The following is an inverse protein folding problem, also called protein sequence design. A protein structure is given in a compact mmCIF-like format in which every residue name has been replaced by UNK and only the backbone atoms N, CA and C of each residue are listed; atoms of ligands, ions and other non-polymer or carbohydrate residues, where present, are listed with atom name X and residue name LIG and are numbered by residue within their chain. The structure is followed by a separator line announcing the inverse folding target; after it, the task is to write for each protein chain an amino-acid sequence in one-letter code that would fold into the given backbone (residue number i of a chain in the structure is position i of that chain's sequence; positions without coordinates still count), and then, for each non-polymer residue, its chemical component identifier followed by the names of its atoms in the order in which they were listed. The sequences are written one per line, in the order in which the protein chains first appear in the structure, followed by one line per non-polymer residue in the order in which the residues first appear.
data_IF_955726975667
#
_entry.id   IF_955726975667
#
_cell.length_a   1.000
_cell.length_b   1.000
_cell.length_c   1.000
_cell.angle_alpha   90.00
_cell.angle_beta   90.00
_cell.angle_gamma   90.00
#
_symmetry.space_group_name_H-M   'P 1'
#
loop_
_entity.id
_entity.type
_entity.pdbx_description
1 polymer ?
#
# COMPACT_ATOMS: atom_id res chain seq x y z
N UNK A 1 16.39 -9.50 10.86
CA UNK A 1 16.11 -8.35 11.63
C UNK A 1 16.72 -8.74 12.83
N UNK A 2 16.34 -9.67 13.99
CA UNK A 2 16.65 -9.91 14.97
C UNK A 2 18.50 -10.32 15.13
N UNK A 3 18.63 -11.29 13.91
CA UNK A 3 19.99 -11.80 13.77
C UNK A 3 20.81 -10.41 13.70
N UNK A 4 20.36 -9.85 13.16
CA UNK A 4 21.02 -8.26 12.22
C UNK A 4 21.44 -7.29 13.80
N UNK A 5 20.38 -7.78 14.82
CA UNK A 5 20.87 -6.75 16.21
C UNK A 5 19.72 -6.04 16.66
N UNK A 6 19.02 -5.97 15.63
CA UNK A 6 17.13 -4.96 15.86
C UNK A 6 16.52 -5.27 17.23
N UNK A 7 16.52 -4.00 17.26
CA UNK A 7 15.75 -4.18 19.03
C UNK A 7 14.43 -3.26 18.86
N UNK A 8 13.26 -4.78 19.12
CA UNK A 8 11.85 -4.72 18.98
C UNK A 8 11.71 -3.51 20.14
N UNK A 9 10.68 -2.63 20.15
CA UNK A 9 10.17 -2.13 20.68
C UNK A 9 8.92 -1.87 21.26
N UNK A 10 7.94 -2.76 20.08
CA UNK A 10 6.40 -2.64 20.53
C UNK A 10 5.95 -3.22 19.27
N UNK A 11 4.65 -3.04 19.14
CA UNK A 11 3.44 -3.45 17.94
C UNK A 11 2.81 -1.87 17.58
N UNK A 12 2.67 -1.72 16.01
CA UNK A 12 2.01 -0.53 15.86
C UNK A 12 0.51 -0.56 15.82
N UNK A 13 -0.24 0.38 16.18
CA UNK A 13 -2.11 -0.02 15.39
C UNK A 13 -1.59 -0.04 14.25
N UNK A 14 -3.15 -0.26 13.70
CA UNK A 14 -3.39 -0.60 12.61
C UNK A 14 -4.57 -0.82 12.23
N UNK A 15 -5.12 -1.05 11.10
CA UNK A 15 -6.79 -0.98 10.95
C UNK A 15 -6.96 -2.41 11.20
N UNK A 16 -8.17 -3.09 11.73
CA UNK A 16 -8.91 -4.62 11.97
C UNK A 16 -8.26 -5.59 10.96
N UNK A 17 -7.57 -6.31 11.02
CA UNK A 17 -7.45 -7.14 10.23
C UNK A 17 -6.75 -6.79 8.60
N UNK A 18 -6.20 -5.40 9.00
CA UNK A 18 -5.64 -5.28 7.77
C UNK A 18 -6.23 -4.52 6.90
N UNK A 19 -7.66 -4.81 7.08
CA UNK A 19 -8.78 -4.26 6.10
C UNK A 19 -9.44 -3.07 6.40
N UNK A 20 -8.55 -2.01 6.41
CA UNK A 20 -9.06 -0.69 6.21
C UNK A 20 -7.76 0.06 5.34
N UNK A 21 -8.12 1.58 5.16
CA UNK A 21 -7.20 2.58 4.79
C UNK A 21 -7.24 3.37 5.57
N UNK A 22 -7.70 3.80 6.51
CA UNK A 22 -7.50 4.97 7.27
C UNK A 22 -7.04 4.63 8.88
N UNK A 23 -6.75 3.96 9.05
CA UNK A 23 -6.37 3.63 10.58
C UNK A 23 -7.23 3.94 11.54
N UNK A 24 -8.95 3.94 11.62
CA UNK A 24 -9.79 4.37 12.41
C UNK A 24 -10.49 2.96 12.84
N UNK A 25 -10.37 2.28 12.14
CA UNK A 25 -10.82 0.52 13.02
C UNK A 25 -10.06 -0.22 13.91
N UNK A 26 -9.01 0.48 14.43
CA UNK A 26 -7.88 -0.19 15.32
C UNK A 26 -8.89 -0.67 16.60
N UNK A 27 -8.56 -1.88 17.14
CA UNK A 27 -9.23 -2.23 18.40
C UNK A 27 -8.31 -1.46 19.76
N UNK A 28 -7.35 -0.78 19.58
CA UNK A 28 -6.28 0.11 20.78
C UNK A 28 -6.67 1.60 20.33
N UNK A 29 -7.56 1.95 19.02
CA UNK A 29 -8.14 3.13 18.88
C UNK A 29 -7.17 3.64 17.93
N UNK A 30 -7.76 4.86 17.23
CA UNK A 30 -7.05 5.36 15.98
C UNK A 30 -5.46 6.10 16.18
N UNK A 31 -4.78 5.98 15.34
CA UNK A 31 -3.63 6.59 14.89
C UNK A 31 -3.70 7.84 14.52
N UNK A 32 -3.23 8.98 15.44
CA UNK A 32 -3.18 10.23 14.74
C UNK A 32 -2.49 10.74 13.97
N UNK A 33 -2.03 11.53 12.67
CA UNK A 33 -1.35 12.15 12.08
C UNK A 33 -0.21 12.77 12.96
N UNK A 34 1.01 12.54 12.87
CA UNK A 34 2.05 13.67 13.53
C UNK A 34 2.38 14.51 13.05
N UNK A 35 1.65 14.85 12.05
CA UNK A 35 2.05 16.38 11.39
C UNK A 35 1.00 16.97 11.36
N UNK A 36 -0.19 16.61 11.71
CA UNK A 36 -1.22 17.57 12.64
C UNK A 36 -2.47 16.67 13.09
N UNK A 37 -2.68 16.35 14.30
CA UNK A 37 -3.29 15.32 15.03
C UNK A 37 -4.53 15.22 14.49
N UNK A 38 -5.25 16.49 14.09
CA UNK A 38 -6.99 16.38 13.50
C UNK A 38 -6.98 15.16 12.03
N UNK A 39 -5.71 15.02 11.92
CA UNK A 39 -5.88 14.10 10.56
C UNK A 39 -5.62 13.08 10.84
N UNK A 40 -5.72 11.67 9.96
CA UNK A 40 -5.71 10.40 9.88
C UNK A 40 -4.25 9.83 9.48
N UNK A 41 -3.67 8.92 9.84
CA UNK A 41 -2.74 8.44 9.15
C UNK A 41 -2.50 8.16 7.73
N UNK A 42 -3.74 7.65 7.13
CA UNK A 42 -3.94 6.15 6.32
C UNK A 42 -3.76 5.12 6.98
N UNK A 43 -3.97 3.90 6.12
CA UNK A 43 -4.09 2.72 6.54
C UNK A 43 -4.01 1.80 5.54
N UNK A 44 -3.75 0.36 5.70
CA UNK A 44 -3.98 -0.23 7.13
C UNK A 44 -2.88 0.07 8.44
N UNK A 45 -1.49 0.24 7.67
CA UNK A 45 -0.44 0.43 8.53
C UNK A 45 -0.27 1.90 8.76
N UNK A 46 -1.03 2.86 9.20
CA UNK A 46 -0.63 3.71 10.01
C UNK A 46 0.13 4.27 11.19
N UNK A 47 -0.25 3.35 12.50
CA UNK A 47 0.91 3.51 12.91
C UNK A 47 1.91 3.08 13.00
N UNK A 48 2.60 2.33 12.30
CA UNK A 48 3.63 2.18 11.51
C UNK A 48 4.53 3.73 11.08
N UNK A 49 3.57 3.77 9.95
CA UNK A 49 4.38 5.06 9.21
C UNK A 49 4.47 6.54 9.87
N UNK A 50 3.07 6.59 11.06
CA UNK A 50 3.65 7.62 12.35
C UNK A 50 4.74 7.75 13.49
N UNK A 51 4.64 6.04 13.59
CA UNK A 51 6.13 5.69 14.29
C UNK A 51 7.52 6.51 14.01
N UNK A 52 7.91 6.19 12.43
CA UNK A 52 8.43 6.84 11.72
C UNK A 52 8.69 8.12 11.81
N UNK A 53 7.10 8.60 11.08
CA UNK A 53 7.19 10.21 10.77
C UNK A 53 7.24 10.97 12.21
N UNK A 54 7.46 10.02 13.62
CA UNK A 54 7.72 10.82 14.63
C UNK A 54 9.32 10.66 14.81
N UNK A 55 9.74 9.90 14.36
CA UNK A 55 11.34 9.51 15.03
C UNK A 55 11.51 8.93 16.45
N UNK A 56 10.19 8.02 16.00
CA UNK A 56 10.05 6.92 17.21
C UNK A 56 11.03 5.64 17.22
N UNK A 57 11.07 5.39 15.82
CA UNK A 57 12.27 4.51 15.30
C UNK A 57 12.66 4.64 13.98
N UNK A 58 13.68 4.34 13.21
CA UNK A 58 13.91 4.27 12.35
C UNK A 58 13.41 3.56 11.02
N UNK A 59 13.00 2.35 11.19
CA UNK A 59 12.45 1.48 11.06
C UNK A 59 10.73 1.17 11.14
N UNK A 60 9.83 0.61 10.73
CA UNK A 60 8.35 0.34 10.90
C UNK A 60 8.24 -0.92 9.87
N UNK A 61 7.76 -2.11 10.51
CA UNK A 61 7.00 -2.92 9.41
C UNK A 61 5.61 -2.70 9.23
N UNK A 62 4.81 -3.13 7.89
CA UNK A 62 3.75 -2.94 7.86
C UNK A 62 3.25 -3.79 6.63
N UNK A 63 2.17 -4.05 6.09
CA UNK A 63 1.75 -5.12 5.38
C UNK A 63 0.09 -4.03 3.81
N UNK A 64 0.79 -4.57 3.32
CA UNK A 64 -0.13 -3.82 1.72
C UNK A 64 -0.75 -4.67 0.71
N UNK A 65 -1.90 -4.68 0.98
CA UNK A 65 -3.05 -5.57 -0.06
C UNK A 65 -3.49 -4.93 -0.66
N UNK A 66 -3.72 -3.22 -0.84
CA UNK A 66 -4.29 -2.57 -1.90
C UNK A 66 -3.14 -0.92 -1.91
N UNK A 67 -2.98 -0.70 -1.00
CA UNK A 67 -1.80 0.12 -0.31
C UNK A 67 -1.75 0.69 0.66
N UNK A 68 -1.67 -0.44 1.86
CA UNK A 68 -1.93 0.01 3.31
C UNK A 68 -0.45 0.33 3.51
N UNK A 69 0.79 0.51 2.80
CA UNK A 69 2.50 1.21 3.18
C UNK A 69 2.23 2.48 1.99
N UNK A 70 1.64 2.33 0.96
CA UNK A 70 2.31 3.93 0.01
C UNK A 70 1.26 4.76 0.45
N UNK A 71 0.10 4.54 0.72
CA UNK A 71 -1.16 5.51 1.06
C UNK A 71 -0.41 6.74 2.70
N UNK A 72 0.01 5.52 3.60
CA UNK A 72 0.18 5.63 5.01
C UNK A 72 1.24 6.72 4.71
N UNK A 73 2.51 6.12 3.93
CA UNK A 73 4.09 6.86 3.59
C UNK A 73 3.55 8.25 2.97
N UNK A 74 2.43 8.24 2.26
CA UNK A 74 2.49 9.71 1.39
C UNK A 74 2.02 10.51 2.84
N UNK A 75 0.77 10.18 3.29
CA UNK A 75 0.50 11.40 4.47
C UNK A 75 0.85 11.63 5.65
N UNK A 76 1.87 10.83 6.08
CA UNK A 76 3.30 11.25 6.82
C UNK A 76 4.42 10.89 6.51
N UNK A 77 4.81 11.42 5.44
CA UNK A 77 5.83 11.88 5.11
C UNK A 77 7.05 11.17 4.74
N UNK A 78 7.19 9.97 4.98
CA UNK A 78 8.48 8.53 4.97
C UNK A 78 7.93 8.04 3.98
N UNK A 79 9.15 7.37 3.88
CA UNK A 79 9.43 6.17 2.87
C UNK A 79 8.68 5.13 2.96
N UNK A 80 8.16 4.43 1.96
CA UNK A 80 6.85 3.36 2.19
C UNK A 80 7.31 2.62 1.15
N UNK A 81 7.40 1.27 1.06
CA UNK A 81 8.16 0.10 0.50
C UNK A 81 7.59 -0.87 0.16
N UNK A 82 6.75 -1.17 -0.99
CA UNK A 82 5.66 -3.11 -1.44
C UNK A 82 6.84 -3.17 -1.93
N UNK A 83 8.03 -4.30 -1.63
CA UNK A 83 8.74 -4.50 -2.57
C UNK A 83 7.72 -5.98 -3.59
N UNK A 84 8.33 -6.55 -4.26
CA UNK A 84 7.96 -7.69 -4.87
C UNK A 84 7.40 -8.71 -4.79
N UNK A 85 6.21 -9.63 -5.17
CA UNK A 85 5.39 -10.16 -4.25
C UNK A 85 6.19 -10.90 -3.92
N UNK A 86 6.56 -11.67 -2.80
CA UNK A 86 6.97 -12.89 -2.37
C UNK A 86 8.62 -12.88 -2.00
N UNK A 87 9.19 -11.63 -2.54
CA UNK A 87 10.32 -10.78 -2.11
C UNK A 87 10.60 -11.20 -0.58
N UNK A 88 9.79 -11.24 0.26
CA UNK A 88 9.89 -10.92 1.75
C UNK A 88 8.28 -11.76 2.39
N UNK A 89 9.18 -12.71 2.80
CA UNK A 89 8.14 -13.99 3.50
C UNK A 89 6.96 -13.43 4.30
N UNK A 90 6.00 -13.83 4.15
CA UNK A 90 4.45 -13.29 5.06
C UNK A 90 4.13 -14.25 5.65
N UNK A 91 5.16 -15.26 6.38
CA UNK A 91 4.74 -16.32 7.60
C UNK A 91 4.69 -15.45 8.78
N UNK A 92 3.80 -15.77 9.21
CA UNK A 92 3.36 -15.43 10.47
C UNK A 92 2.54 -14.02 10.47
N UNK A 93 2.28 -13.59 9.50
CA UNK A 93 0.92 -12.33 9.36
C UNK A 93 -0.04 -13.58 9.00
N UNK A 94 -1.28 -12.69 9.88
CA UNK A 94 -2.52 -12.99 9.59
C UNK A 94 -3.33 -12.67 8.73
N UNK A 95 -3.57 -13.56 7.33
CA UNK A 95 -3.79 -13.17 6.04
C UNK A 95 -4.81 -12.30 5.76
N UNK A 96 -5.09 -11.49 4.59
CA UNK A 96 -5.99 -10.43 4.19
C UNK A 96 -6.52 -11.17 3.16
N UNK A 97 -5.96 -10.60 1.91
CA UNK A 97 -5.81 -11.40 0.88
C UNK A 97 -4.32 -12.18 -0.39
N UNK A 98 -4.18 -13.57 0.21
CA UNK A 98 -3.11 -13.94 -0.06
C UNK A 98 -3.02 -14.17 -1.39
N UNK A 99 -3.72 -13.82 -2.59
CA UNK A 99 -3.19 -13.26 -3.63
C UNK A 99 -2.79 -11.74 -4.09
N UNK A 100 -2.59 -10.96 -2.96
CA UNK A 100 -2.28 -9.75 -3.02
C UNK A 100 -1.34 -9.02 -1.51
N UNK A 101 -1.70 -9.56 -0.90
CA UNK A 101 -0.84 -9.61 0.69
C UNK A 101 0.27 -9.51 0.09
N UNK A 102 1.09 -8.25 0.68
CA UNK A 102 2.69 -8.27 0.47
C UNK A 102 3.33 -7.62 2.03
N UNK A 103 4.53 -8.02 2.41
CA UNK A 103 4.65 -7.48 3.54
C UNK A 103 5.36 -6.14 3.05
N UNK A 104 5.41 -5.04 3.70
CA UNK A 104 6.30 -3.76 3.19
C UNK A 104 7.03 -3.42 4.69
N UNK A 105 7.52 -2.30 4.54
CA UNK A 105 8.13 -1.06 5.91
C UNK A 105 7.81 0.19 5.20
N UNK A 106 8.35 1.05 6.41
CA UNK A 106 8.86 2.42 6.86
C UNK A 106 10.04 2.49 7.11
N UNK A 107 10.80 3.88 6.13
CA UNK A 107 11.93 4.39 6.78
C UNK A 107 11.91 5.64 6.50
N UNK A 108 12.94 6.66 6.92
CA UNK A 108 13.33 8.14 7.30
C UNK A 108 13.77 8.78 5.60
N UNK A 109 14.33 7.50 4.50
CA UNK A 109 15.35 7.60 3.38
C UNK A 109 15.12 6.99 2.84
N UNK A 110 15.64 6.79 1.45
CA UNK A 110 15.45 5.72 0.84
C UNK A 110 17.04 4.67 0.84
N UNK A 111 17.88 5.47 1.34
CA UNK A 111 19.34 4.44 1.81
C UNK A 111 18.69 3.44 2.95
N UNK A 112 17.85 3.48 3.45
CA UNK A 112 18.02 2.81 4.82
C UNK A 112 16.61 1.83 4.06
N UNK A 113 15.78 2.55 3.22
CA UNK A 113 15.08 1.52 2.82
C UNK A 113 15.90 0.36 1.96
N UNK A 114 16.61 0.71 1.04
CA UNK A 114 17.69 -0.12 0.48
C UNK A 114 18.23 -1.34 1.40
N UNK A 115 19.25 -0.79 2.54
CA UNK A 115 19.26 -1.70 3.59
C UNK A 115 18.29 -2.64 4.18
N UNK A 116 16.92 -1.82 4.13
CA UNK A 116 15.75 -2.94 5.11
C UNK A 116 15.76 -3.76 3.86
N UNK A 117 15.58 -3.81 2.97
CA UNK A 117 14.85 -5.26 2.26
C UNK A 117 16.10 -5.66 1.72
N UNK A 118 17.33 -5.30 1.78
CA UNK A 118 18.51 -6.76 2.23
C UNK A 118 18.67 -7.65 2.86
N UNK A 119 17.85 -6.94 4.34
CA UNK A 119 18.04 -7.28 5.45
C UNK A 119 16.54 -8.73 5.73
N UNK A 120 15.60 -7.81 4.99
CA UNK A 120 13.91 -8.80 5.23
C UNK A 120 14.03 -9.70 4.07
N UNK A 121 14.36 -9.06 2.60
CA UNK A 121 14.28 -10.19 1.83
C UNK A 121 15.03 -12.09 1.91
N UNK A 122 14.23 -12.83 1.05
CA UNK A 122 14.70 -14.10 0.78
C UNK A 122 13.95 -15.23 1.52
N UNK A 123 14.40 -16.32 0.53
CA UNK A 123 13.64 -17.55 0.86
C UNK A 123 13.46 -17.94 1.94
N UNK A 124 12.20 -18.16 2.60
CA UNK A 124 11.47 -18.99 3.98
C UNK A 124 10.62 -20.31 3.31
N UNK A 125 11.48 -21.06 4.17
CA UNK A 125 10.90 -22.31 3.23
C UNK A 125 9.86 -22.80 4.34
N UNK A 126 9.24 -21.54 5.42
CA UNK A 126 7.90 -21.78 5.51
C UNK A 126 6.58 -20.92 4.82
N UNK A 127 7.11 -20.46 4.28
CA UNK A 127 6.33 -19.60 2.98
C UNK A 127 6.69 -20.27 1.75
N UNK A 128 5.29 -20.83 0.75
CA UNK A 128 5.91 -21.15 -0.11
C UNK A 128 5.58 -20.24 -1.66
N UNK A 129 5.39 -19.11 -0.99
CA UNK A 129 5.26 -17.99 -2.30
C UNK A 129 6.74 -16.95 -2.16
N UNK A 130 7.15 -17.20 -0.97
CA UNK A 130 8.74 -16.56 -0.77
C UNK A 130 9.48 -17.04 -1.93
N UNK A 131 10.47 -15.89 -2.42
CA UNK A 131 11.45 -16.65 -3.82
C UNK A 131 12.41 -16.68 -3.82
N UNK A 132 13.23 -17.73 -4.62
CA UNK A 132 13.96 -18.33 -4.39
C UNK A 132 15.60 -17.42 -5.24
N UNK A 133 15.11 -16.68 -5.75
CA UNK A 133 16.02 -15.07 -5.95
C UNK A 133 16.73 -14.71 -4.70
N UNK A 134 17.90 -14.74 -5.37
CA UNK A 134 19.04 -13.70 -4.53
C UNK A 134 18.76 -12.62 -3.77
N UNK A 135 19.06 -11.96 -2.64
CA UNK A 135 19.55 -10.89 -2.86
C UNK A 135 20.05 -9.80 -2.81
N UNK A 136 19.85 -8.82 -3.70
CA UNK A 136 20.89 -7.82 -4.51
C UNK A 136 21.11 -6.98 -3.47
N UNK A 137 22.15 -6.19 -3.80
CA UNK A 137 23.00 -5.34 -3.35
C UNK A 137 22.39 -3.78 -2.97
N UNK A 138 21.25 -3.76 -2.97
CA UNK A 138 20.81 -2.28 -3.35
C UNK A 138 21.18 -1.31 -2.76
N UNK A 139 21.55 -1.50 -1.91
CA UNK A 139 22.50 -0.09 -1.14
C UNK A 139 23.60 0.49 -1.96
N UNK A 140 24.28 -0.77 -1.69
CA UNK A 140 25.77 -0.67 -2.76
C UNK A 140 25.62 -0.54 -3.76
N UNK A 141 24.53 -0.58 -4.75
CA UNK A 141 24.19 0.07 -6.49
C UNK A 141 23.24 1.05 -6.51
N UNK A 142 22.80 1.89 -5.22
CA UNK A 142 22.17 3.32 -5.12
C UNK A 142 22.64 4.33 -6.05
N UNK A 143 21.83 4.48 -6.99
CA UNK A 143 22.53 5.91 -7.24
C UNK A 143 21.37 6.67 -8.23
N UNK A 144 21.77 7.77 -8.33
CA UNK A 144 20.51 9.06 -8.76
C UNK A 144 20.89 9.33 -9.93
N UNK A 145 21.34 8.73 -11.22
CA UNK A 145 21.26 8.80 -12.44
C UNK A 145 19.89 8.63 -13.28
N UNK A 146 19.73 9.53 -13.69
CA UNK A 146 18.53 9.15 -14.71
C UNK A 146 18.24 9.15 -16.12
N UNK A 147 19.62 9.51 -16.77
CA UNK A 147 20.27 9.49 -18.20
C UNK A 147 19.55 8.08 -19.05
N UNK A 148 18.38 8.36 -19.75
CA UNK A 148 17.68 6.91 -20.41
C UNK A 148 17.05 6.47 -19.60
N UNK A 149 16.67 6.51 -18.44
CA UNK A 149 15.56 6.63 -17.51
C UNK A 149 13.87 6.50 -18.33
N UNK A 150 13.09 6.39 -18.86
CA UNK A 150 11.65 6.34 -19.30
C UNK A 150 11.18 5.86 -17.84
N UNK A 151 10.05 7.34 -18.09
CA UNK A 151 9.44 7.29 -16.84
C UNK A 151 7.94 7.39 -17.19
N UNK A 152 6.27 6.89 -17.15
CA UNK A 152 5.60 7.11 -17.53
C UNK A 152 4.62 7.64 -16.58
N UNK A 153 3.87 9.13 -16.83
CA UNK A 153 3.19 9.39 -15.79
C UNK A 153 1.14 9.21 -16.42
N UNK A 154 0.82 8.86 -14.86
CA UNK A 154 -0.85 7.95 -15.46
C UNK A 154 -1.49 9.21 -15.45
N UNK A 155 -1.98 9.64 -16.43
CA UNK A 155 -2.91 10.42 -17.15
C UNK A 155 -4.16 10.30 -16.21
N UNK A 156 -4.40 9.09 -16.53
CA UNK A 156 -6.18 9.16 -15.65
C UNK A 156 -6.30 9.23 -14.00
N UNK A 157 -4.78 9.27 -13.79
CA UNK A 157 -4.50 9.57 -12.11
C UNK A 157 -4.83 10.76 -12.03
N UNK A 158 -3.73 11.42 -12.54
CA UNK A 158 -3.61 13.51 -12.69
C UNK A 158 -5.14 13.91 -13.17
N UNK A 159 -5.38 13.53 -14.04
CA UNK A 159 -7.44 14.14 -14.53
C UNK A 159 -7.98 14.12 -13.31
N UNK A 160 -7.87 12.83 -12.32
CA UNK A 160 -8.61 12.75 -11.34
C UNK A 160 -7.83 13.74 -9.85
N UNK A 161 -7.22 13.93 -9.99
CA UNK A 161 -7.14 15.04 -8.81
C UNK A 161 -7.45 16.40 -9.03
N UNK A 162 -8.26 16.97 -8.26
CA UNK A 162 -9.09 17.85 -8.10
C UNK A 162 -8.04 19.28 -7.57
N UNK A 163 -6.79 18.98 -6.84
CA UNK A 163 -6.28 20.22 -6.25
C UNK A 163 -4.99 20.39 -6.83
N UNK A 164 -4.75 21.63 -7.25
CA UNK A 164 -3.78 22.43 -8.15
C UNK A 164 -2.20 22.08 -7.72
N UNK A 165 -2.62 22.52 -6.20
CA UNK A 165 -0.90 22.64 -5.57
C UNK A 165 -0.76 21.04 -5.37
N UNK A 166 -1.54 20.23 -5.36
CA UNK A 166 -0.73 18.74 -5.49
C UNK A 166 -0.31 17.96 -6.86
N UNK A 167 -1.32 18.81 -7.91
CA UNK A 167 -0.44 18.49 -9.43
C UNK A 167 0.51 19.37 -9.22
N UNK A 168 0.82 20.70 -9.03
CA UNK A 168 2.35 21.77 -9.07
C UNK A 168 3.36 21.10 -8.04
N UNK A 169 2.95 20.49 -7.10
CA UNK A 169 4.21 19.41 -6.58
C UNK A 169 4.42 18.42 -7.25
N UNK A 170 3.93 17.76 -8.02
CA UNK A 170 4.28 16.48 -8.71
C UNK A 170 5.24 17.15 -9.77
N UNK A 171 4.25 17.79 -10.51
CA UNK A 171 4.92 17.99 -11.92
C UNK A 171 6.38 18.98 -11.55
N UNK A 172 6.90 19.84 -10.37
CA UNK A 172 7.66 20.45 -10.07
C UNK A 172 9.01 18.90 -9.45
N UNK A 173 8.47 17.94 -9.50
CA UNK A 173 9.30 16.72 -9.18
C UNK A 173 9.78 16.04 -10.44
N UNK A 174 8.81 16.31 -11.67
CA UNK A 174 8.69 15.86 -12.94
C UNK A 174 9.66 16.40 -13.34
N UNK A 175 9.79 18.09 -13.94
CA UNK A 175 10.90 18.56 -14.19
C UNK A 175 12.58 18.46 -13.89
N UNK A 176 12.27 18.27 -12.54
CA UNK A 176 13.61 17.89 -11.92
C UNK A 176 14.22 16.56 -12.37
N UNK A 177 13.51 15.80 -12.85
CA UNK A 177 13.53 13.92 -13.26
C UNK A 177 14.23 14.75 -14.83
N UNK A 178 13.11 15.51 -15.32
CA UNK A 178 13.85 15.46 -17.00
C UNK A 178 15.13 16.44 -16.73
N UNK A 179 15.29 17.40 -15.65
CA UNK A 179 16.39 17.96 -16.28
C UNK A 179 17.57 17.02 -15.91
N UNK A 180 17.50 16.04 -14.97
CA UNK A 180 18.54 14.63 -14.55
C UNK A 180 18.90 14.23 -15.67
N UNK A 181 17.38 14.20 -16.63
CA UNK A 181 18.29 13.72 -17.97
C UNK A 181 16.97 11.94 -18.27
N UNK A 182 16.38 12.02 -17.31
CA UNK A 182 15.09 11.27 -17.36
C UNK A 182 14.03 11.46 -18.72
N UNK A 183 13.61 10.80 -19.64
CA UNK A 183 12.36 10.81 -20.47
C UNK A 183 11.36 10.63 -19.62
N UNK A 184 10.16 11.42 -19.47
CA UNK A 184 9.11 11.97 -18.62
C UNK A 184 8.06 11.78 -19.61
N UNK A 185 7.23 11.30 -19.77
CA UNK A 185 5.90 11.10 -20.67
C UNK A 185 4.74 10.61 -20.08
N UNK A 186 3.67 11.37 -20.77
CA UNK A 186 2.27 10.86 -19.75
C UNK A 186 1.69 9.42 -20.82
N UNK A 187 1.28 8.96 -19.57
CA UNK A 187 0.90 7.55 -20.37
C UNK A 187 -0.68 7.41 -20.28
N UNK A 188 -1.50 6.99 -20.98
CA UNK A 188 -3.32 6.51 -20.10
C UNK A 188 -3.46 5.13 -20.61
N UNK A 189 -3.78 4.79 -19.62
CA UNK A 189 -4.41 3.60 -19.46
C UNK A 189 -5.91 3.85 -20.34
N UNK A 190 -6.63 2.18 -20.52
CA UNK A 190 -7.98 2.26 -20.72
C UNK A 190 -8.49 2.40 -19.75
N UNK A 191 -9.72 3.46 -19.96
CA UNK A 191 -10.29 4.13 -18.78
C UNK A 191 -11.20 2.89 -17.99
N UNK A 192 -11.67 2.27 -18.97
CA UNK A 192 -12.82 0.73 -18.35
C UNK A 192 -11.87 0.13 -17.53
N UNK A 193 -10.94 -0.30 -17.58
CA UNK A 193 -9.64 -1.17 -16.64
C UNK A 193 -9.71 -0.15 -15.89
N UNK A 194 -9.06 1.49 -15.41
CA UNK A 194 -9.30 1.84 -14.15
C UNK A 194 -10.21 2.10 -13.75
N UNK A 195 -11.57 2.15 -13.84
CA UNK A 195 -12.74 2.40 -13.54
C UNK A 195 -12.93 0.90 -12.28
N UNK A 196 -11.90 -0.67 -13.37
CA UNK A 196 -12.68 -1.74 -12.70
C UNK A 196 -11.77 -2.02 -11.57
N UNK A 197 -10.69 -1.31 -11.44
CA UNK A 197 -9.38 -1.46 -10.45
C UNK A 197 -10.41 -1.91 -9.05
N UNK A 198 -10.68 -0.80 -8.24
CA UNK A 198 -11.51 -0.84 -7.48
C UNK A 198 -12.61 -1.77 -6.99
N UNK A 199 -13.38 -2.18 -7.79
CA UNK A 199 -14.33 -3.13 -7.73
C UNK A 199 -13.75 -4.41 -7.95
N UNK A 200 -13.04 -4.63 -8.50
CA UNK A 200 -11.65 -6.22 -8.96
C UNK A 200 -11.20 -6.06 -7.69
N UNK A 201 -10.66 -5.27 -6.95
CA UNK A 201 -9.53 -5.25 -5.84
C UNK A 201 -10.81 -5.60 -4.66
N UNK A 202 -11.70 -5.12 -4.22
CA UNK A 202 -13.16 -5.17 -3.70
C UNK A 202 -13.53 -6.51 -3.65
N UNK A 203 -13.93 -7.36 -5.07
CA UNK A 203 -14.59 -8.63 -4.79
C UNK A 203 -13.22 -9.76 -4.65
N UNK A 204 -11.99 -9.35 -5.15
CA UNK A 204 -10.87 -10.62 -4.45
C UNK A 204 -10.32 -10.59 -3.65
N UNK A 205 -10.24 -9.49 -2.76
CA UNK A 205 -9.77 -9.50 -1.56
C UNK A 205 -10.88 -9.76 -0.61
N UNK A 206 -11.94 -9.54 -0.48
CA UNK A 206 -12.88 -9.59 0.81
C UNK A 206 -13.40 -11.07 0.11
N UNK A 207 -13.94 -11.81 -1.18
CA UNK A 207 -13.75 -13.53 -0.88
C UNK A 207 -12.73 -13.96 -0.50
N UNK A 208 -11.19 -13.39 -0.51
CA UNK A 208 -10.52 -14.09 -0.18
C UNK A 208 -10.24 -14.19 1.30
N UNK A 209 -10.50 -12.44 2.09
CA UNK A 209 -10.46 -12.54 3.45
C UNK A 209 -11.83 -13.64 3.83
N UNK A 210 -12.84 -13.50 3.48
CA UNK A 210 -14.10 -14.20 3.80
C UNK A 210 -12.98 -16.05 4.13
N UNK A 211 -12.76 -16.42 3.08
CA UNK A 211 -11.63 -17.99 3.52
C UNK A 211 -10.91 -17.60 4.34
N UNK A 212 -9.85 -16.99 4.41
CA UNK A 212 -8.44 -16.77 5.52
C UNK A 212 -8.92 -16.86 6.13
N UNK A 213 -10.27 -15.65 6.96
CA UNK A 213 -10.68 -15.60 8.49
C UNK A 213 -11.77 -16.85 8.92
N UNK A 214 -11.83 -17.61 7.58
CA UNK A 214 -12.93 -18.85 8.37
C UNK A 214 -12.43 -19.37 9.32
N UNK A 215 -11.34 -19.27 9.73
CA UNK A 215 -10.47 -19.86 11.09
C UNK A 215 -10.75 -19.11 12.38
N UNK A 216 -11.57 -17.91 12.33
CA UNK A 216 -11.28 -17.00 13.41
C UNK A 216 -12.98 -17.35 14.12
N UNK A 217 -12.81 -18.51 14.55
CA UNK A 217 -14.62 -18.96 15.09
C UNK A 217 -14.96 -19.00 16.46
N UNK A 218 -14.07 -18.62 16.84
CA UNK A 218 -14.38 -18.65 18.71
C UNK A 218 -14.21 -20.09 19.21
N UNK A 219 -13.62 -21.51 18.30
CA UNK A 219 -13.21 -22.61 19.12
C UNK A 219 -11.70 -22.54 18.87
N UNK A 220 -11.36 -22.40 17.49
CA UNK A 220 -9.61 -22.71 17.05
C UNK A 220 -8.90 -21.39 17.66
N UNK A 221 -9.59 -20.20 17.04
CA UNK A 221 -8.89 -18.85 17.48
C UNK A 221 -10.13 -17.73 17.46
N UNK A 222 -9.12 -16.75 18.08
CA UNK A 222 -9.91 -15.59 18.06
C UNK A 222 -11.17 -15.54 20.03
N UNK A 223 -12.01 -14.60 19.90
CA UNK A 223 -12.47 -14.40 21.38
C UNK A 223 -13.22 -15.25 21.28
N UNK A 224 -13.77 -16.32 22.59
CA UNK A 224 -14.81 -17.19 22.51
C UNK A 224 -16.36 -16.93 23.57
N UNK A 225 -17.27 -16.65 22.68
CA UNK A 225 -18.89 -16.16 23.27
C UNK A 225 -19.44 -17.15 23.73
N UNK A 226 -19.98 -17.28 24.90
CA UNK A 226 -21.12 -18.52 24.76
C UNK A 226 -22.16 -18.83 24.59
N UNK A 227 -22.67 -19.96 23.93
CA UNK A 227 -23.75 -20.50 23.22
C UNK A 227 -24.53 -21.80 23.26
N UNK A 228 -25.81 -22.03 22.94
CA UNK A 228 -26.04 -23.22 23.51
C UNK A 228 -25.92 -24.27 22.39
N UNK A 229 -25.42 -24.06 21.49
CA UNK A 229 -24.67 -25.37 20.76
C UNK A 229 -23.14 -24.80 19.80
N UNK A 230 -22.99 -25.58 19.08
CA UNK A 230 -21.36 -25.10 18.05
C UNK A 230 -22.05 -23.67 17.12
N UNK A 231 -22.76 -23.93 16.43
CA UNK A 231 -23.51 -22.99 15.95
C UNK A 231 -23.62 -21.54 16.27
N UNK A 232 -24.60 -22.00 17.43
CA UNK A 232 -24.48 -20.17 18.38
C UNK A 232 -23.16 -19.37 18.76
N UNK A 233 -22.12 -20.48 19.34
CA UNK A 233 -21.50 -20.34 19.82
C UNK A 233 -20.18 -19.66 18.65
N UNK A 234 -20.02 -19.95 17.31
CA UNK A 234 -19.61 -19.18 16.54
C UNK A 234 -19.69 -18.14 15.88
N UNK A 235 -21.41 -18.11 16.07
CA UNK A 235 -21.90 -16.95 15.93
C UNK A 235 -22.00 -16.10 16.40
N UNK A 236 -22.28 -16.08 17.65
CA UNK A 236 -21.68 -15.09 18.56
C UNK A 236 -20.24 -14.43 18.76
N UNK A 237 -19.46 -15.40 18.54
CA UNK A 237 -18.04 -15.11 18.48
C UNK A 237 -17.37 -13.98 17.46
N UNK A 238 -18.40 -14.44 16.44
CA UNK A 238 -17.71 -13.43 15.31
C UNK A 238 -18.68 -11.86 15.08
N UNK A 239 -20.01 -12.52 15.82
CA UNK A 239 -20.89 -11.45 15.75
C UNK A 239 -20.25 -10.10 16.42
N UNK A 240 -19.64 -10.27 17.67
CA UNK A 240 -19.32 -9.69 18.84
C UNK A 240 -17.47 -9.14 18.45
N UNK A 241 -17.07 -10.47 18.38
CA UNK A 241 -15.75 -10.00 18.41
C UNK A 241 -15.08 -9.60 16.85
N UNK A 242 -15.54 -9.05 15.45
CA UNK A 242 -15.56 -8.35 14.52
C UNK A 242 -16.16 -7.13 14.41
N UNK A 243 -15.38 -6.33 14.58
CA UNK A 243 -16.22 -4.48 13.95
C UNK A 243 -16.76 -4.77 12.63
N UNK A 244 -18.06 -3.93 12.76
CA UNK A 244 -19.19 -3.54 11.46
C UNK A 244 -18.29 -3.67 10.13
N UNK A 245 -17.33 -3.04 10.13
CA UNK A 245 -16.72 -2.71 8.62
C UNK A 245 -16.19 -4.63 8.20
N UNK A 246 -14.96 -4.89 9.10
CA UNK A 246 -14.94 -6.39 9.24
C UNK A 246 -16.58 -7.43 8.89
N UNK A 247 -17.36 -7.43 9.27
CA UNK A 247 -18.67 -8.61 9.05
C UNK A 247 -18.97 -7.66 7.79
N UNK A 248 -18.98 -6.83 7.17
CA UNK A 248 -19.60 -6.00 5.90
C UNK A 248 -18.82 -6.68 4.95
N UNK A 249 -17.56 -6.71 4.74
CA UNK A 249 -16.51 -6.94 3.55
C UNK A 249 -17.25 -8.83 4.22
N UNK A 250 -17.06 -9.55 5.13
CA UNK A 250 -17.21 -11.12 5.15
C UNK A 250 -18.73 -11.35 4.33
N UNK A 251 -19.38 -10.61 4.59
CA UNK A 251 -21.22 -10.74 4.03
C UNK A 251 -20.94 -10.30 2.21
N UNK A 252 -20.03 -9.98 2.22
CA UNK A 252 -19.99 -9.31 0.40
C UNK A 252 -18.84 -10.80 -0.20
N UNK A 253 -17.99 -10.89 0.50
CA UNK A 253 -16.87 -11.98 -0.24
C UNK A 253 -18.01 -13.29 0.12
N UNK A 254 -18.79 -13.93 0.94
CA UNK A 254 -19.51 -14.79 1.41
C UNK A 254 -20.28 -14.61 0.02
N UNK A 255 -21.24 -13.97 -0.46
CA UNK A 255 -21.95 -13.54 -1.75
C UNK A 255 -21.33 -13.97 -2.95
N UNK A 256 -19.95 -13.66 -3.27
CA UNK A 256 -18.89 -14.09 -4.10
C UNK A 256 -18.61 -15.37 -4.56
N UNK A 257 -18.64 -15.91 -2.94
CA UNK A 257 -18.13 -17.03 -3.32
C UNK A 257 -19.09 -18.72 -3.05
N UNK A 258 -20.71 -18.25 -3.32
CA UNK A 258 -21.73 -18.71 -3.12
C UNK A 258 -21.54 -19.67 -4.82
N UNK A 259 -22.07 -20.86 -5.31
CA UNK A 259 -21.77 -21.39 -5.92
C UNK A 259 -22.22 -20.62 -7.57
N UNK A 260 -23.44 -19.89 -7.31
CA UNK A 260 -24.52 -19.87 -8.08
C UNK A 260 -23.47 -17.98 -8.82
N UNK A 261 -22.81 -18.12 -7.67
CA UNK A 261 -22.36 -15.97 -8.07
C UNK A 261 -20.26 -16.58 -8.54
N UNK A 262 -19.76 -17.59 -8.24
CA UNK A 262 -18.58 -17.83 -8.44
C UNK A 262 -17.96 -17.30 -9.43
N UNK A 263 -18.47 -17.87 -10.32
CA UNK A 263 -17.92 -17.76 -12.34
C UNK A 263 -18.33 -16.19 -12.62
N UNK A 264 -19.65 -15.87 -11.98
CA UNK A 264 -20.22 -14.24 -12.30
C UNK A 264 -19.19 -12.98 -11.79
N UNK A 265 -18.94 -13.33 -10.78
CA UNK A 265 -18.37 -12.80 -9.35
C UNK A 265 -17.21 -12.68 -9.27
N UNK A 266 -16.20 -13.54 -8.52
CA UNK A 266 -14.95 -14.08 -8.00
C UNK A 266 -14.09 -13.99 -8.97
N UNK A 267 -14.72 -15.07 -10.06
CA UNK A 267 -13.54 -16.01 -11.29
C UNK A 267 -13.38 -14.45 -12.18
N UNK A 268 -14.72 -13.44 -12.59
CA UNK A 268 -14.70 -12.17 -13.05
C UNK A 268 -13.47 -11.26 -12.88
N UNK A 269 -13.70 -11.52 -11.46
CA UNK A 269 -12.67 -10.24 -11.16
C UNK A 269 -11.43 -10.41 -11.42
N UNK A 270 -11.19 -12.05 -10.66
CA UNK A 270 -9.53 -12.50 -11.24
C UNK A 270 -9.34 -12.34 -12.98
N UNK A 271 -10.04 -12.56 -13.56
CA UNK A 271 -9.90 -12.52 -15.38
C UNK A 271 -9.90 -11.02 -15.24
N UNK A 272 -10.60 -10.07 -14.95
CA UNK A 272 -10.43 -8.71 -15.28
C UNK A 272 -8.85 -7.98 -14.63
N UNK A 273 -8.60 -8.50 -13.34
CA UNK A 273 -7.20 -8.52 -12.43
C UNK A 273 -6.30 -8.65 -14.01
N UNK A 274 -6.16 -9.95 -14.76
CA UNK A 274 -5.60 -10.26 -15.31
C UNK A 274 -4.98 -10.09 -16.79
N UNK A 275 -6.26 -8.39 -16.84
CA UNK A 275 -6.20 -7.83 -18.04
C UNK A 275 -5.89 -6.42 -17.55
N UNK A 276 -5.72 -6.31 -16.32
CA UNK A 276 -5.51 -4.92 -15.88
C UNK A 276 -3.68 -4.97 -15.86
N UNK A 277 -3.52 -6.46 -15.36
CA UNK A 277 -1.91 -7.04 -15.59
C UNK A 277 -1.17 -6.68 -16.70
N UNK A 278 -2.05 -7.28 -17.95
CA UNK A 278 -1.49 -7.55 -19.38
C UNK A 278 -1.44 -5.82 -19.45
N UNK A 279 -2.34 -5.05 -19.50
CA UNK A 279 -1.78 -3.76 -19.45
C UNK A 279 -0.70 -2.95 -19.41
N UNK A 280 -0.62 -3.12 -17.77
CA UNK A 280 1.16 -2.95 -16.76
C UNK A 280 2.03 -3.31 -17.59
N UNK A 281 1.96 -4.60 -18.13
CA UNK A 281 3.07 -5.72 -18.33
C UNK A 281 3.07 -4.90 -20.35
N UNK A 282 2.12 -4.12 -20.81
CA UNK A 282 2.63 -3.36 -21.71
C UNK A 282 2.96 -2.10 -21.65
N UNK A 283 2.74 -1.69 -21.06
CA UNK A 283 3.61 -0.15 -20.74
C UNK A 283 4.94 -0.24 -19.55
N UNK A 284 5.55 -1.56 -19.36
CA UNK A 284 6.62 -1.23 -18.39
C UNK A 284 7.53 -2.45 -20.18
N UNK A 285 6.88 -2.63 -20.95
CA UNK A 285 8.11 -2.66 -22.26
C UNK A 285 8.27 -1.59 -22.78
N UNK A 286 7.72 -0.35 -22.63
CA UNK A 286 8.57 0.56 -23.18
C UNK A 286 9.01 1.67 -21.97
N UNK A 287 8.56 1.58 -20.55
CA UNK A 287 8.91 2.06 -20.14
C UNK A 287 9.22 1.58 -18.45
N UNK A 288 10.32 2.25 -18.14
CA UNK A 288 10.99 1.28 -16.93
C UNK A 288 10.24 1.43 -15.48
N UNK A 289 9.40 2.79 -15.58
CA UNK A 289 8.53 2.83 -14.09
C UNK A 289 7.50 3.63 -14.56
N UNK A 290 6.43 3.59 -13.21
CA UNK A 290 5.20 4.63 -14.01
C UNK A 290 5.00 5.29 -12.23
N UNK A 291 5.09 6.43 -12.61
CA UNK A 291 5.15 7.57 -11.41
C UNK A 291 3.04 8.58 -11.36
N UNK A 292 3.02 8.64 -10.14
CA UNK A 292 1.96 9.18 -9.97
C UNK A 292 1.50 9.83 -8.44
N UNK A 293 1.01 11.16 -8.07
CA UNK A 293 0.66 11.19 -6.40
C UNK A 293 0.15 9.97 -6.18
N UNK A 294 0.66 9.66 -4.53
CA UNK A 294 0.37 8.63 -3.73
C UNK A 294 -1.33 9.12 -3.58
N UNK A 295 -2.08 10.11 -3.50
CA UNK A 295 -3.14 11.32 -3.04
C UNK A 295 -3.50 12.21 -3.57
N UNK A 296 -4.83 12.29 -4.03
CA UNK A 296 -5.04 13.69 -4.54
C UNK A 296 -4.72 14.96 -3.84
N UNK A 297 -4.88 14.93 -2.15
CA UNK A 297 -4.34 15.84 -1.26
C UNK A 297 -3.28 15.34 -0.21
N UNK A 298 -3.24 16.18 0.79
CA UNK A 298 -2.96 15.96 2.05
C UNK A 298 -3.83 15.16 3.04
N UNK A 299 -3.48 14.24 3.95
CA UNK A 299 -4.40 13.87 5.03
C UNK A 299 -5.69 13.86 5.59
N UNK A 300 -6.50 12.95 5.16
CA UNK A 300 -7.80 14.00 5.49
C UNK A 300 -8.58 13.55 6.75
N UNK A 301 -8.82 14.59 7.57
CA UNK A 301 -9.52 14.86 8.49
C UNK A 301 -10.09 13.52 9.54
N UNK A 302 -9.98 13.82 10.78
CA UNK A 302 -10.32 11.93 11.28
C UNK A 302 -12.08 12.35 11.55
N UNK A 303 -12.50 13.43 11.79
CA UNK A 303 -13.54 14.19 11.61
C UNK A 303 -14.27 14.76 11.05
N UNK A 304 -15.61 14.87 10.04
CA UNK A 304 -16.31 15.65 9.39
C UNK A 304 -16.18 15.08 7.96
N UNK A 305 -15.51 13.90 7.78
CA UNK A 305 -15.53 13.28 6.02
C UNK A 305 -16.83 12.76 5.75
N UNK A 306 -18.22 13.85 5.46
CA UNK A 306 -19.16 13.14 5.01
C UNK A 306 -18.38 12.45 3.31
N UNK A 307 -18.68 11.19 3.44
CA UNK A 307 -18.59 10.88 1.80
C UNK A 307 -19.57 11.46 0.48
N UNK A 308 -19.53 12.14 0.15
CA UNK A 308 -20.10 12.68 -1.20
C UNK A 308 -19.90 12.02 -2.29
N UNK A 309 -20.68 11.58 -3.21
CA UNK A 309 -20.57 10.74 -4.54
C UNK A 309 -19.43 11.45 -5.07
N UNK A 310 -18.36 10.33 -5.16
CA UNK A 310 -17.25 10.52 -5.62
C UNK A 310 -16.98 10.63 -7.51
N UNK A 311 -16.50 10.85 -8.17
CA UNK A 311 -16.45 11.11 -9.43
C UNK A 311 -15.42 9.62 -9.96
N UNK A 312 -15.86 9.20 -11.19
CA UNK A 312 -15.13 7.55 -11.22
C UNK A 312 -13.65 8.19 -11.58
N UNK A 313 -13.29 9.33 -11.83
CA UNK A 313 -11.61 10.03 -12.03
C UNK A 313 -11.16 9.90 -10.66
N UNK A 314 -12.13 10.76 -9.73
CA UNK A 314 -11.52 10.37 -8.17
C UNK A 314 -11.28 9.38 -7.66
N UNK A 315 -12.34 8.12 -7.87
CA UNK A 315 -12.06 6.60 -7.44
C UNK A 315 -10.80 6.12 -8.06
N UNK A 316 -10.51 6.43 -9.63
CA UNK A 316 -9.60 5.87 -10.10
C UNK A 316 -8.16 6.61 -9.62
N UNK A 317 -8.03 8.11 -9.53
CA UNK A 317 -7.20 8.50 -8.36
C UNK A 317 -6.53 8.38 -7.00
N UNK A 318 -7.56 8.06 -6.18
CA UNK A 318 -7.68 7.15 -4.87
C UNK A 318 -6.81 6.18 -5.19
N UNK A 319 -7.50 4.70 -6.03
CA UNK A 319 -7.20 3.62 -5.66
C UNK A 319 -6.37 2.92 -6.32
N UNK A 320 -5.77 3.60 -7.60
CA UNK A 320 -4.66 2.83 -8.81
C UNK A 320 -3.76 1.91 -8.34
N UNK A 321 -3.09 2.24 -6.82
CA UNK A 321 -2.01 2.02 -6.51
C UNK A 321 -2.32 0.43 -6.22
N UNK A 322 -3.35 -0.42 -6.34
CA UNK A 322 -3.79 -1.60 -6.19
C UNK A 322 -3.54 -2.35 -7.65
N UNK A 323 -3.23 -1.75 -8.25
CA UNK A 323 -2.44 -2.16 -9.57
C UNK A 323 -1.01 -2.93 -9.44
N UNK A 324 -0.57 -2.27 -8.50
CA UNK A 324 0.81 -2.84 -8.01
C UNK A 324 0.69 -4.26 -7.32
N UNK A 325 -0.52 -3.86 -6.81
CA UNK A 325 -0.98 -5.67 -6.05
C UNK A 325 -1.13 -6.88 -6.55
N UNK A 326 -2.21 -6.16 -7.66
CA UNK A 326 -2.63 -7.03 -8.74
C UNK A 326 -1.28 -7.65 -9.55
N UNK A 327 -0.37 -7.07 -10.01
CA UNK A 327 0.68 -7.16 -10.92
C UNK A 327 1.89 -7.93 -10.32
N UNK A 328 1.92 -8.01 -8.85
CA UNK A 328 3.16 -8.44 -7.95
C UNK A 328 4.42 -7.43 -7.87
N UNK A 329 4.36 -6.93 -8.89
CA UNK A 329 5.27 -5.52 -8.76
C UNK A 329 5.74 -4.91 -7.61
N UNK A 330 7.37 -3.94 -7.61
CA UNK A 330 7.40 -3.53 -6.65
C UNK A 330 6.97 -2.14 -6.67
N UNK A 331 6.39 -1.61 -5.31
CA UNK A 331 5.99 0.00 -5.45
C UNK A 331 6.61 0.59 -4.17
N UNK A 332 6.90 2.09 -4.10
CA UNK A 332 6.93 2.72 -3.25
C UNK A 332 6.66 4.31 -3.31
N UNK A 333 6.37 4.84 -1.84
CA UNK A 333 5.93 6.43 -2.17
C UNK A 333 6.98 6.90 -1.17
N UNK A 334 7.36 7.91 -1.96
CA UNK A 334 8.15 9.08 -0.91
C UNK A 334 7.87 10.31 -1.16
N UNK A 335 8.05 11.35 -0.18
CA UNK A 335 8.01 12.71 -0.10
C UNK A 335 8.44 13.27 -1.04
N UNK A 336 7.28 14.07 -1.80
CA UNK A 336 7.22 15.02 -2.94
C UNK A 336 7.05 16.30 -2.46
N UNK A 337 6.47 16.91 -1.57
CA UNK A 337 6.53 18.12 -1.02
C UNK A 337 5.62 18.36 0.14
N UNK A 338 5.29 19.66 1.04
CA UNK A 338 4.26 19.76 1.54
C UNK A 338 3.53 20.77 1.24
N UNK A 339 2.06 20.85 1.74
CA UNK A 339 0.50 21.66 2.01
C UNK A 339 0.18 21.92 3.35
N UNK A 340 -0.06 22.90 3.45
CA UNK A 340 -0.52 22.88 4.90
C UNK A 340 0.36 22.48 6.22
N UNK A 341 1.61 22.84 6.34
CA UNK A 341 2.60 21.57 6.96
C UNK A 341 2.23 20.40 7.07
N UNK A 342 1.37 20.02 5.92
CA UNK A 342 1.28 18.44 5.58
C UNK A 342 2.15 18.10 4.76
N UNK A 343 2.42 16.52 4.81
CA UNK A 343 3.62 15.98 3.79
C UNK A 343 2.31 15.87 2.23
N UNK A 344 2.84 15.72 1.24
CA UNK A 344 2.54 14.87 -0.08
C UNK A 344 3.44 14.19 -0.46
N UNK A 345 3.04 12.86 -1.03
CA UNK A 345 3.87 11.87 -1.87
C UNK A 345 3.80 11.72 -2.91
N UNK A 346 4.54 11.16 -3.90
CA UNK A 346 4.36 10.64 -5.14
C UNK A 346 4.92 9.06 -4.98
N UNK A 347 4.18 8.38 -5.52
CA UNK A 347 4.52 6.62 -5.89
C UNK A 347 5.17 6.54 -6.95
N UNK A 348 6.23 5.68 -6.90
CA UNK A 348 6.68 4.84 -7.87
C UNK A 348 6.48 3.51 -8.02
N UNK A 349 6.34 2.63 -9.14
CA UNK A 349 5.88 1.47 -9.46
C UNK A 349 6.74 0.73 -10.39
N UNK A 350 7.75 0.02 -10.47
CA UNK A 350 8.03 -0.79 -11.30
C UNK A 350 7.62 -2.16 -12.05
N UNK A 351 8.03 -2.90 -12.94
CA UNK A 351 8.15 -3.97 -13.30
C UNK A 351 8.25 -5.20 -11.96
N UNK A 352 8.04 -6.17 -12.30
CA UNK A 352 7.79 -7.12 -11.35
C UNK A 352 10.11 -7.29 -11.11
N UNK A 353 10.84 -7.15 -10.01
CA UNK A 353 12.18 -7.73 -9.64
C UNK A 353 13.12 -6.06 -10.29
N UNK A 354 12.06 -5.47 -9.80
CA UNK A 354 12.68 -4.00 -10.75
C UNK A 354 13.31 -3.32 -9.53
N UNK A 355 13.19 -3.72 -8.28
CA UNK A 355 13.46 -3.05 -7.06
C UNK A 355 14.73 -1.97 -7.55
N UNK A 356 16.19 -2.25 -7.62
CA UNK A 356 16.78 -1.26 -8.23
C UNK A 356 16.34 -0.46 -8.57
N UNK A 357 15.67 -0.02 -9.89
CA UNK A 357 15.64 0.71 -10.60
C UNK A 357 14.43 1.58 -9.73
N UNK A 358 13.50 1.57 -9.18
CA UNK A 358 12.51 1.77 -8.29
C UNK A 358 13.07 2.67 -7.20
N UNK A 359 14.11 1.76 -6.50
CA UNK A 359 15.25 3.28 -5.53
C UNK A 359 16.20 3.81 -5.94
N UNK A 360 16.82 3.63 -7.45
CA UNK A 360 17.21 4.41 -8.34
C UNK A 360 16.47 6.00 -8.38
N UNK A 361 15.35 5.94 -9.00
CA UNK A 361 14.24 6.72 -9.03
C UNK A 361 13.76 7.54 -7.90
N UNK A 362 13.59 6.70 -6.87
CA UNK A 362 13.43 7.01 -5.48
C UNK A 362 14.49 8.25 -4.93
N UNK A 363 15.65 7.98 -5.34
CA UNK A 363 17.07 8.28 -4.81
C UNK A 363 16.75 9.90 -5.21
N UNK A 364 16.76 9.64 -6.76
CA UNK A 364 16.98 10.85 -7.48
C UNK A 364 15.84 12.12 -6.82
N UNK A 365 14.09 11.30 -6.39
CA UNK A 365 13.61 12.20 -6.09
C UNK A 365 13.82 12.94 -5.12
N UNK A 366 14.32 12.33 -3.92
CA UNK A 366 14.87 11.98 -2.63
C UNK A 366 16.29 13.40 -2.60
N UNK A 367 16.76 13.09 -3.37
CA UNK A 367 17.59 14.47 -3.63
C UNK A 367 17.40 15.81 -3.70
N UNK A 368 16.71 15.64 -4.92
CA UNK A 368 16.15 17.03 -5.92
C UNK A 368 14.63 17.80 -4.25
N UNK A 369 13.93 16.70 -3.84
CA UNK A 369 13.40 17.90 -2.91
C UNK A 369 13.91 17.69 -1.67
N UNK A 370 15.08 17.37 -1.46
CA UNK A 370 15.91 17.32 0.32
C UNK A 370 14.49 16.64 1.36
N UNK A 371 13.60 15.92 1.10
CA UNK A 371 12.88 15.51 1.93
C UNK A 371 13.34 14.00 2.74
N UNK A 372 14.26 14.06 3.32
CA UNK A 372 14.46 13.33 3.95
C UNK A 372 14.70 13.13 5.42
N UNK A 373 14.72 11.96 6.28
CA UNK A 373 14.86 11.86 7.37
C UNK A 373 14.09 12.97 8.14
N UNK A 374 12.91 13.43 7.65
CA UNK A 374 11.84 14.21 8.35
C UNK A 374 10.99 14.05 9.35
N UNK A 375 11.42 14.70 10.64
CA UNK A 375 10.83 14.41 11.87
C UNK A 375 9.58 15.52 12.03
N UNK A 376 8.05 14.86 12.10
CA UNK A 376 6.96 16.11 12.78
C UNK A 376 7.45 16.36 14.27
N UNK A 377 7.66 17.33 14.76
CA UNK A 377 7.63 17.89 15.83
C UNK A 377 5.93 17.57 16.52
N UNK A 378 5.64 16.51 17.17
CA UNK A 378 4.12 16.68 17.55
C UNK A 378 4.04 17.55 18.74
N UNK A 379 3.04 18.14 18.46
CA UNK A 379 2.42 19.51 19.31
C UNK A 379 1.61 18.90 20.15
#
# INVERSE_FOLDING_TARGET
LKKEGAVFIGKASMDELAMGGTNTTCYTGNAHNPWNTDRMTGGSSGGSAALVASGVVPMAIGSDTGDSVRKPAAFNGVVGVKPTYGRISRYGIIPYASSLDHVGYFTGNVEDACLTLEVLAGRDERDMTSSFRPVEEYSANLNSDMHGKKIAIISNVIEGIEKQDTKDAFYAVVEKLRARGAVVEEYSFNEDLMKAILPTYFIIANCEATSNHSNLDGIRFGVREDGADLQEIMTNSRTKGFGPLIRRRFVIGSYGLFEENQEKIFRKAQKVRRVIVEAMNACFKEYDAIIAPASGDIAPLLEGNTVETLSDEHIIAENYMAMANFSGGPSMTVPMGFKEECPLGLNITCNAWNEQTMFDIAKAIEEETGLKDLHAEVK
#
